data_IF_535811166286
#
_entry.id   IF_535811166286
#
_cell.length_a   1.000
_cell.length_b   1.000
_cell.length_c   1.000
_cell.angle_alpha   90.00
_cell.angle_beta   90.00
_cell.angle_gamma   90.00
#
_symmetry.space_group_name_H-M   'P 1'
#
loop_
_entity.id
_entity.type
_entity.pdbx_description
1 polymer ?
#
# COMPACT_ATOMS: atom_id res chain seq x y z
N UNK A 1 -68.59 50.01 8.35
CA UNK A 1 -67.66 49.30 7.45
C UNK A 1 -66.64 48.45 8.35
N UNK A 2 -66.56 47.33 8.48
CA UNK A 2 -66.99 46.37 7.10
C UNK A 2 -66.31 46.10 5.67
N UNK A 3 -64.75 45.58 5.89
CA UNK A 3 -64.37 44.79 5.09
C UNK A 3 -63.26 44.33 5.24
N UNK A 4 -64.16 42.92 4.90
CA UNK A 4 -63.74 41.68 4.79
C UNK A 4 -62.02 41.17 4.55
N UNK A 5 -61.51 40.48 5.16
CA UNK A 5 -59.93 40.43 4.74
C UNK A 5 -60.48 38.86 4.18
N UNK A 6 -60.34 38.14 3.69
CA UNK A 6 -60.56 36.68 3.44
C UNK A 6 -59.16 36.26 2.76
N UNK A 7 -58.73 34.95 3.79
CA UNK A 7 -57.70 34.38 2.85
C UNK A 7 -57.80 33.00 2.58
N UNK A 8 -57.75 33.12 0.83
CA UNK A 8 -57.79 32.31 0.21
C UNK A 8 -56.36 31.93 -0.15
N UNK A 9 -55.75 31.00 0.77
CA UNK A 9 -54.80 30.69 -0.32
C UNK A 9 -54.49 28.98 0.06
N UNK A 10 -55.50 28.19 -0.31
CA UNK A 10 -55.59 27.13 -0.19
C UNK A 10 -53.94 26.24 -0.74
N UNK A 11 -52.91 26.84 -0.22
CA UNK A 11 -51.54 25.31 -0.26
C UNK A 11 -52.06 24.19 0.24
N UNK A 12 -52.76 23.21 -0.72
CA UNK A 12 -52.83 22.18 -0.53
C UNK A 12 -51.66 20.73 -0.05
N UNK A 13 -51.87 20.10 1.04
CA UNK A 13 -51.07 19.19 1.78
C UNK A 13 -49.85 18.94 1.29
N UNK A 14 -49.03 19.30 1.54
CA UNK A 14 -47.74 18.42 1.67
C UNK A 14 -47.57 18.66 3.12
N UNK A 15 -47.89 17.60 3.70
CA UNK A 15 -47.71 17.47 5.28
C UNK A 15 -45.93 17.14 5.54
N UNK A 16 -45.24 17.48 6.37
CA UNK A 16 -43.95 17.06 6.77
C UNK A 16 -44.22 15.85 7.06
N UNK A 17 -43.44 14.71 6.45
CA UNK A 17 -42.41 13.76 6.96
C UNK A 17 -42.70 12.14 7.75
N UNK A 18 -43.65 11.93 6.57
CA UNK A 18 -43.26 10.36 6.59
C UNK A 18 -43.47 9.84 5.42
N UNK A 19 -42.99 10.36 3.92
CA UNK A 19 -41.76 10.16 3.32
C UNK A 19 -40.10 9.93 3.57
N UNK A 20 -40.16 11.88 4.01
CA UNK A 20 -38.92 11.83 4.70
C UNK A 20 -38.30 11.29 5.85
N UNK A 21 -39.33 10.54 7.23
CA UNK A 21 -39.23 9.91 8.09
C UNK A 21 -38.84 8.23 7.40
N UNK A 22 -39.40 7.98 6.25
CA UNK A 22 -39.22 6.33 5.58
C UNK A 22 -37.99 6.86 4.72
N UNK A 23 -37.49 7.52 4.11
CA UNK A 23 -36.29 7.63 3.61
C UNK A 23 -35.10 7.87 4.71
N UNK A 24 -35.41 8.54 5.31
CA UNK A 24 -34.07 8.53 6.87
C UNK A 24 -34.21 7.43 7.15
N UNK A 25 -35.03 6.56 7.62
CA UNK A 25 -35.29 5.36 7.86
C UNK A 25 -34.15 4.14 7.50
N UNK A 26 -34.63 4.09 5.92
CA UNK A 26 -33.64 3.87 4.93
C UNK A 26 -32.19 4.10 4.83
N UNK A 27 -32.24 5.38 5.04
CA UNK A 27 -31.25 6.04 5.22
C UNK A 27 -29.88 5.49 5.89
N UNK A 28 -30.41 5.36 7.00
CA UNK A 28 -29.81 5.01 8.54
C UNK A 28 -28.84 3.25 8.26
N UNK A 29 -29.31 2.01 7.53
CA UNK A 29 -29.29 1.28 7.34
C UNK A 29 -28.01 1.18 6.10
N UNK A 30 -28.88 1.65 4.90
CA UNK A 30 -28.10 2.39 3.97
C UNK A 30 -26.41 2.85 4.04
N UNK A 31 -26.51 3.79 5.14
CA UNK A 31 -24.99 4.04 5.43
C UNK A 31 -24.56 3.26 6.09
N UNK A 32 -25.15 2.53 7.03
CA UNK A 32 -24.16 1.71 8.16
C UNK A 32 -23.57 0.65 6.97
N UNK A 33 -24.18 0.35 5.86
CA UNK A 33 -23.76 -1.00 4.93
C UNK A 33 -22.89 0.09 4.05
N UNK A 34 -22.88 1.01 3.42
CA UNK A 34 -22.00 1.68 2.71
C UNK A 34 -20.83 2.08 3.66
N UNK A 35 -20.74 2.34 4.93
CA UNK A 35 -19.24 2.62 5.83
C UNK A 35 -18.74 1.38 5.71
N UNK A 36 -19.44 0.13 6.27
CA UNK A 36 -19.02 -1.23 6.54
C UNK A 36 -18.31 -1.63 4.91
N UNK A 37 -18.76 -1.38 3.89
CA UNK A 37 -18.45 -1.66 2.61
C UNK A 37 -16.83 -0.87 2.48
N UNK A 38 -17.69 0.04 2.80
CA UNK A 38 -16.02 1.52 2.80
C UNK A 38 -14.77 0.88 3.64
N UNK A 39 -14.92 0.70 5.17
CA UNK A 39 -14.37 0.18 5.79
C UNK A 39 -13.68 -0.93 5.18
N UNK A 40 -14.54 -1.82 4.52
CA UNK A 40 -14.11 -3.47 3.99
C UNK A 40 -12.72 -3.06 2.54
N UNK A 41 -13.29 -2.25 1.67
CA UNK A 41 -12.36 -1.77 0.91
C UNK A 41 -11.34 -1.52 1.24
N UNK A 42 -11.21 -0.73 2.10
CA UNK A 42 -10.19 0.31 2.61
C UNK A 42 -9.02 -0.85 3.76
N UNK A 43 -9.83 -1.63 4.51
CA UNK A 43 -9.31 -2.80 5.22
C UNK A 43 -8.43 -3.73 3.80
N UNK A 44 -9.13 -4.30 2.90
CA UNK A 44 -8.85 -5.06 1.61
C UNK A 44 -7.69 -4.71 0.91
N UNK A 45 -7.44 -3.23 0.73
CA UNK A 45 -6.24 -2.33 0.28
C UNK A 45 -4.97 -2.19 1.17
N UNK A 46 -5.36 -2.26 2.40
CA UNK A 46 -4.44 -1.97 3.75
C UNK A 46 -4.14 -3.40 3.73
N UNK A 47 -4.81 -4.15 3.69
CA UNK A 47 -4.09 -5.93 3.93
C UNK A 47 -3.36 -6.66 2.71
N UNK A 48 -3.79 -5.82 0.97
CA UNK A 48 -3.39 -6.54 -0.01
C UNK A 48 -2.42 -5.49 -0.50
N UNK A 49 -2.36 -4.89 -0.07
CA UNK A 49 -1.01 -3.64 -0.85
C UNK A 49 0.20 -4.36 -1.47
N UNK A 50 0.25 -5.77 -0.27
CA UNK A 50 2.38 -6.30 -0.82
C UNK A 50 1.66 -6.99 -1.94
N UNK A 51 0.29 -7.94 -1.69
CA UNK A 51 0.12 -8.72 -3.03
C UNK A 51 -0.33 -7.72 -4.06
N UNK A 52 -0.59 -6.77 -4.20
CA UNK A 52 -0.72 -5.93 -5.58
C UNK A 52 1.00 -5.62 -5.51
N UNK A 53 1.71 -4.84 -4.98
CA UNK A 53 3.01 -4.62 -5.13
C UNK A 53 3.54 -5.84 -5.45
N UNK A 54 3.59 -6.53 -5.73
CA UNK A 54 4.64 -8.34 -6.06
C UNK A 54 3.96 -8.59 -7.62
N UNK A 55 2.36 -8.71 -7.35
CA UNK A 55 1.72 -8.51 -9.39
C UNK A 55 2.45 -7.55 -9.90
N UNK A 56 2.20 -6.24 -9.75
CA UNK A 56 2.86 -4.97 -10.45
C UNK A 56 4.17 -4.99 -10.95
N UNK A 57 4.86 -5.25 -10.06
CA UNK A 57 6.39 -5.27 -10.33
C UNK A 57 6.26 -6.45 -11.06
N UNK A 58 6.33 -8.16 -10.65
CA UNK A 58 6.17 -9.05 -11.67
C UNK A 58 5.29 -8.82 -13.36
N UNK A 59 4.22 -7.56 -13.53
CA UNK A 59 3.79 -7.51 -14.67
C UNK A 59 4.60 -6.16 -14.89
N UNK A 60 5.23 -5.47 -14.69
CA UNK A 60 6.76 -4.49 -15.16
C UNK A 60 7.39 -4.94 -15.62
N UNK A 61 8.29 -6.27 -14.58
CA UNK A 61 9.26 -7.33 -15.36
C UNK A 61 9.17 -7.62 -16.49
N UNK A 62 8.09 -8.49 -16.99
CA UNK A 62 7.78 -8.66 -18.55
C UNK A 62 7.43 -7.56 -18.85
N UNK A 63 6.69 -6.21 -19.06
CA UNK A 63 6.57 -5.19 -19.78
C UNK A 63 8.51 -5.33 -20.23
N UNK A 64 9.17 -4.90 -19.14
CA UNK A 64 10.37 -4.43 -19.77
C UNK A 64 11.27 -5.94 -20.50
N UNK A 65 10.35 -6.63 -20.67
CA UNK A 65 11.48 -7.94 -21.04
C UNK A 65 10.67 -8.71 -22.31
N UNK A 66 9.52 -8.41 -22.36
CA UNK A 66 8.62 -8.94 -23.75
C UNK A 66 8.33 -7.91 -24.33
N UNK A 67 8.03 -6.30 -24.34
CA UNK A 67 7.64 -5.53 -24.52
C UNK A 67 6.16 -5.39 -25.05
N UNK A 68 4.97 -6.19 -24.00
CA UNK A 68 3.71 -5.93 -23.41
C UNK A 68 3.04 -4.81 -23.81
N UNK A 69 2.39 -4.56 -24.29
CA UNK A 69 1.23 -3.30 -23.67
C UNK A 69 0.31 -3.26 -23.22
N UNK A 70 0.20 -4.90 -22.46
CA UNK A 70 -1.33 -5.19 -21.54
C UNK A 70 -0.48 -5.19 -19.85
N UNK A 71 -0.11 -3.98 -19.67
CA UNK A 71 0.57 -4.33 -18.12
C UNK A 71 -0.26 -4.49 -17.11
N UNK A 72 -1.53 -3.87 -17.84
CA UNK A 72 -2.70 -3.63 -16.92
C UNK A 72 -3.52 -5.00 -16.44
N UNK A 73 -3.78 -5.51 -17.38
CA UNK A 73 -4.58 -7.01 -17.12
C UNK A 73 -3.43 -7.90 -16.88
N UNK A 74 -2.60 -8.17 -16.86
CA UNK A 74 -1.36 -8.39 -17.05
C UNK A 74 -0.81 -8.68 -15.07
N UNK A 75 -0.73 -7.63 -14.71
CA UNK A 75 -1.08 -7.21 -12.90
C UNK A 75 -2.26 -7.81 -12.92
N UNK A 76 -3.91 -8.06 -13.05
CA UNK A 76 -4.66 -8.72 -12.28
C UNK A 76 -4.39 -10.25 -11.98
N UNK A 77 -4.14 -10.71 -13.54
CA UNK A 77 -3.59 -11.74 -13.71
C UNK A 77 -2.55 -12.48 -12.53
N UNK A 78 -1.40 -11.63 -12.36
CA UNK A 78 -0.13 -11.91 -11.69
C UNK A 78 -1.09 -12.61 -10.61
N UNK A 79 -2.28 -10.72 -9.80
CA UNK A 79 -2.47 -10.85 -8.99
C UNK A 79 -2.96 -12.46 -8.48
N UNK A 80 -4.02 -12.92 -9.43
CA UNK A 80 -5.22 -14.09 -8.77
C UNK A 80 -4.17 -14.83 -8.93
N UNK A 81 -3.11 -15.31 -9.57
CA UNK A 81 -2.48 -16.55 -9.55
C UNK A 81 -1.39 -16.39 -8.39
N UNK A 82 -0.80 -15.35 -7.74
CA UNK A 82 0.14 -15.24 -6.86
C UNK A 82 -0.59 -15.09 -5.17
N UNK A 83 -1.50 -14.55 -5.04
CA UNK A 83 -2.74 -13.92 -3.79
C UNK A 83 -2.17 -15.07 -2.76
N UNK A 84 -2.69 -16.56 -2.83
CA UNK A 84 -2.66 -17.65 -2.28
C UNK A 84 -1.44 -17.54 -1.42
N UNK A 85 -0.21 -17.49 -1.99
CA UNK A 85 1.16 -17.38 -1.59
C UNK A 85 1.70 -15.84 -1.24
N UNK A 86 0.84 -15.12 -1.31
CA UNK A 86 1.44 -13.98 -1.05
C UNK A 86 0.89 -12.79 0.23
N UNK A 87 -0.61 -13.81 0.19
CA UNK A 87 -1.15 -13.22 1.98
C UNK A 87 -0.64 -13.42 2.67
N UNK A 88 -0.08 -14.55 3.65
CA UNK A 88 0.26 -14.52 4.79
C UNK A 88 1.76 -13.64 4.87
N UNK A 89 2.39 -13.13 3.84
CA UNK A 89 3.49 -12.05 3.61
C UNK A 89 3.22 -10.54 4.11
N UNK A 90 1.95 -10.55 3.08
CA UNK A 90 1.53 -9.38 2.98
C UNK A 90 0.91 -8.52 4.46
N UNK A 91 -0.20 -9.66 5.44
CA UNK A 91 -0.35 -9.64 6.47
C UNK A 91 0.46 -9.92 7.07
N UNK A 92 1.71 -10.27 7.38
CA UNK A 92 2.45 -10.21 8.58
C UNK A 92 3.26 -8.92 8.29
N UNK A 93 3.46 -8.43 6.70
CA UNK A 93 3.90 -7.32 6.79
C UNK A 93 3.18 -6.21 7.36
N UNK A 94 2.14 -5.92 7.15
CA UNK A 94 0.83 -4.86 7.55
C UNK A 94 0.59 -5.14 9.02
N UNK A 95 0.53 -6.56 9.64
CA UNK A 95 1.29 -6.59 11.40
C UNK A 95 2.20 -5.97 12.05
N UNK A 96 3.63 -5.79 11.37
CA UNK A 96 4.90 -5.60 11.71
C UNK A 96 4.54 -4.02 11.62
N UNK A 97 4.37 -3.26 10.35
CA UNK A 97 4.02 -1.93 10.03
C UNK A 97 3.41 -1.62 11.37
N UNK A 98 1.98 -1.81 11.31
CA UNK A 98 1.27 -1.10 11.99
C UNK A 98 1.94 -1.79 14.05
N UNK A 99 2.63 -2.47 14.45
CA UNK A 99 3.39 -2.29 15.18
C UNK A 99 4.43 -1.72 15.25
N UNK A 100 5.16 -1.24 14.36
CA UNK A 100 6.11 -0.27 14.34
C UNK A 100 5.37 0.74 14.49
N UNK A 101 4.36 1.48 13.67
CA UNK A 101 3.39 2.84 13.85
C UNK A 101 3.13 3.09 15.10
N UNK A 102 2.71 2.03 15.80
CA UNK A 102 1.97 2.30 17.74
C UNK A 102 3.16 2.57 17.92
N UNK A 103 4.30 1.39 18.18
CA UNK A 103 5.52 1.81 19.32
C UNK A 103 6.14 3.07 19.05
N UNK A 104 6.83 3.63 17.73
CA UNK A 104 6.55 4.96 17.29
C UNK A 104 5.51 6.08 18.03
N UNK A 105 4.08 5.88 17.84
CA UNK A 105 3.15 6.91 18.76
C UNK A 105 3.49 6.81 20.15
N UNK A 106 3.74 5.55 20.01
CA UNK A 106 3.60 5.30 22.22
C UNK A 106 4.78 5.96 22.39
N UNK A 107 6.18 5.71 22.01
CA UNK A 107 7.54 5.89 22.57
C UNK A 107 7.25 7.54 22.50
N UNK A 108 7.08 8.08 20.90
CA UNK A 108 6.96 10.01 21.07
C UNK A 108 6.16 10.86 22.13
N UNK A 109 5.01 9.92 22.99
CA UNK A 109 4.22 10.68 23.29
C UNK A 109 4.81 10.77 24.84
N UNK A 110 6.10 10.16 25.21
CA UNK A 110 6.90 10.07 26.55
C UNK A 110 8.21 10.87 26.94
N UNK A 111 7.60 11.52 27.75
CA UNK A 111 9.32 12.42 28.40
C UNK A 111 10.05 11.92 29.48
N UNK A 112 10.32 10.41 28.58
CA UNK A 112 10.96 9.74 29.26
C UNK A 112 13.13 9.34 28.39
N UNK A 113 14.08 9.59 29.34
CA UNK A 113 15.21 9.01 28.36
C UNK A 113 15.25 7.93 27.69
N UNK A 114 14.71 6.92 28.26
CA UNK A 114 14.39 5.85 27.93
C UNK A 114 13.19 5.46 26.79
N UNK A 115 13.18 6.12 26.73
CA UNK A 115 11.72 6.35 25.24
C UNK A 115 12.83 7.01 24.27
N UNK A 116 13.24 8.07 24.71
CA UNK A 116 14.34 8.38 23.06
C UNK A 116 15.75 7.21 22.62
N UNK A 117 16.35 6.78 23.81
CA UNK A 117 17.01 5.50 23.52
C UNK A 117 16.64 3.75 22.73
N UNK A 118 14.75 3.89 23.07
CA UNK A 118 14.19 2.93 22.76
C UNK A 118 13.65 3.24 21.29
N UNK A 119 13.17 4.48 20.80
CA UNK A 119 13.16 5.11 19.71
C UNK A 119 14.56 5.24 18.70
N UNK A 120 15.58 5.58 19.00
CA UNK A 120 16.84 5.50 18.78
C UNK A 120 16.93 4.09 18.16
N UNK A 121 17.15 2.68 19.04
CA UNK A 121 17.20 1.60 18.26
C UNK A 121 15.87 1.16 17.54
N UNK A 122 14.76 1.94 17.65
CA UNK A 122 13.82 1.12 16.39
C UNK A 122 13.49 1.79 15.22
N UNK A 123 14.50 2.69 15.20
CA UNK A 123 14.61 3.46 13.44
C UNK A 123 15.40 2.60 13.08
N UNK A 124 16.79 2.25 13.14
CA UNK A 124 17.68 0.99 12.21
C UNK A 124 16.71 -0.09 12.02
N UNK A 125 15.79 -0.78 12.84
CA UNK A 125 14.67 -1.82 12.78
C UNK A 125 13.41 -1.67 11.42
N UNK A 126 13.05 -0.29 12.41
CA UNK A 126 12.15 0.00 10.86
C UNK A 126 12.74 0.40 9.83
N UNK A 127 13.99 0.61 9.82
CA UNK A 127 14.66 1.10 7.97
C UNK A 127 14.66 -0.27 7.56
N UNK A 128 15.56 -1.03 8.15
CA UNK A 128 15.80 -2.88 7.65
C UNK A 128 14.46 -3.29 7.01
N UNK A 129 13.23 -3.38 7.92
CA UNK A 129 11.96 -3.92 8.24
C UNK A 129 11.49 -3.11 6.31
N UNK A 130 11.48 -2.12 6.18
CA UNK A 130 11.03 -1.10 4.92
C UNK A 130 12.06 -1.67 3.72
N UNK A 131 13.22 -1.30 3.96
CA UNK A 131 14.32 -1.89 2.80
C UNK A 131 13.61 -3.55 2.57
N UNK A 132 13.82 -4.92 3.18
CA UNK A 132 13.11 -6.05 2.84
C UNK A 132 11.60 -6.02 2.55
N UNK A 133 11.13 -5.38 3.07
CA UNK A 133 9.40 -5.64 2.56
C UNK A 133 9.41 -4.26 1.04
N UNK A 134 9.96 -3.20 1.12
CA UNK A 134 10.22 -2.39 -0.55
C UNK A 134 10.85 -3.52 -1.63
N UNK A 135 12.04 -4.53 -0.93
CA UNK A 135 12.62 -5.32 -2.20
C UNK A 135 12.06 -6.57 -2.42
N UNK A 136 10.70 -7.33 -1.52
CA UNK A 136 10.08 -8.32 -1.17
C UNK A 136 9.51 -8.03 -2.55
N UNK A 137 8.48 -7.32 -3.56
CA UNK A 137 8.17 -7.61 -5.09
C UNK A 137 9.13 -7.95 -6.16
N UNK A 138 10.31 -7.33 -5.75
CA UNK A 138 11.22 -7.65 -6.72
C UNK A 138 12.02 -8.98 -6.25
N UNK A 139 12.29 -9.16 -5.36
CA UNK A 139 12.58 -10.46 -4.95
C UNK A 139 11.68 -11.98 -5.70
N UNK A 140 10.43 -11.41 -5.47
CA UNK A 140 9.23 -12.22 -5.92
C UNK A 140 9.08 -12.17 -8.04
N UNK A 141 9.45 -11.28 -8.24
CA UNK A 141 9.71 -11.00 -9.46
C UNK A 141 10.89 -12.05 -10.03
N UNK A 142 12.15 -12.06 -9.80
CA UNK A 142 13.59 -12.49 -10.22
C UNK A 142 13.02 -13.89 -9.63
N UNK A 143 12.87 -14.53 -9.06
CA UNK A 143 12.25 -15.96 -8.09
C UNK A 143 10.59 -16.06 -8.20
N UNK A 144 10.48 -16.25 -9.72
CA UNK A 144 9.25 -16.00 -9.72
C UNK A 144 8.26 -17.58 -9.59
N UNK A 145 8.91 -18.66 -9.59
CA UNK A 145 8.33 -19.95 -9.05
C UNK A 145 8.89 -20.25 -7.53
N UNK A 146 9.41 -19.36 -6.49
CA UNK A 146 10.20 -19.32 -5.77
C UNK A 146 9.13 -19.59 -4.80
N UNK A 147 9.49 -19.90 -3.47
CA UNK A 147 8.28 -20.01 -2.49
C UNK A 147 8.65 -18.64 -1.44
N UNK A 148 7.76 -18.19 -0.47
CA UNK A 148 7.72 -17.20 0.08
C UNK A 148 9.10 -17.08 1.15
N UNK A 149 9.76 -18.05 1.68
CA UNK A 149 10.98 -18.24 2.53
C UNK A 149 11.83 -17.86 1.66
N UNK A 150 12.33 -17.87 -0.19
CA UNK A 150 13.25 -17.89 -0.96
C UNK A 150 12.55 -16.24 -1.41
N UNK A 151 11.71 -15.71 -1.40
CA UNK A 151 11.45 -14.31 -1.94
C UNK A 151 12.52 -13.07 -0.78
N UNK A 152 12.57 -13.53 0.87
CA UNK A 152 12.63 -13.19 1.98
C UNK A 152 13.77 -13.29 2.04
N UNK A 153 14.51 -14.55 1.63
CA UNK A 153 15.89 -14.92 1.86
C UNK A 153 16.81 -14.16 0.69
N UNK A 154 16.03 -13.74 -0.72
CA UNK A 154 16.67 -13.02 -1.66
C UNK A 154 16.27 -11.87 -1.57
N UNK A 155 15.54 -11.28 -0.94
CA UNK A 155 15.18 -9.48 -0.45
C UNK A 155 15.80 -9.03 0.82
N UNK A 156 16.20 -10.03 1.95
CA UNK A 156 17.84 -10.16 2.45
C UNK A 156 18.87 -9.91 2.10
N UNK A 157 19.37 -11.04 1.10
CA UNK A 157 20.33 -10.53 0.45
C UNK A 157 20.99 -9.67 -0.31
N UNK A 158 19.66 -8.90 -1.30
CA UNK A 158 19.61 -7.78 -2.29
C UNK A 158 19.90 -6.30 -1.05
N UNK A 159 19.43 -6.29 0.35
CA UNK A 159 19.98 -5.38 1.16
C UNK A 159 21.23 -5.69 1.53
N UNK A 160 21.73 -6.97 1.84
CA UNK A 160 23.19 -6.83 2.84
C UNK A 160 23.99 -6.68 1.72
N UNK A 161 23.99 -7.11 0.29
CA UNK A 161 24.80 -7.01 -0.80
C UNK A 161 24.84 -5.76 -1.58
N UNK A 162 23.80 -4.83 -1.86
CA UNK A 162 24.12 -3.75 -1.80
C UNK A 162 23.48 -2.49 -1.24
N UNK A 163 24.38 -2.05 0.00
CA UNK A 163 23.59 -1.23 1.17
C UNK A 163 23.62 0.14 0.38
N UNK A 164 24.56 0.48 -0.54
CA UNK A 164 24.23 1.74 -1.33
C UNK A 164 23.12 2.30 -1.84
N UNK A 165 22.44 0.96 -2.69
CA UNK A 165 21.70 1.20 -3.56
C UNK A 165 20.14 0.83 -2.76
N UNK A 166 19.92 -0.01 -1.55
CA UNK A 166 19.64 0.08 -0.95
C UNK A 166 19.26 1.10 0.24
N UNK A 167 20.19 1.83 0.44
CA UNK A 167 20.09 3.26 1.06
C UNK A 167 19.07 3.94 0.15
N UNK A 168 19.64 4.00 -1.05
CA UNK A 168 18.86 5.09 -2.54
C UNK A 168 17.57 4.38 -2.46
N UNK A 169 16.99 2.97 -2.00
CA UNK A 169 15.50 2.72 -2.46
C UNK A 169 14.98 3.36 -0.98
N UNK A 170 15.43 3.39 -0.06
CA UNK A 170 15.16 3.93 1.16
C UNK A 170 14.68 5.59 1.30
N UNK A 171 15.76 6.16 0.75
CA UNK A 171 15.31 7.60 0.51
C UNK A 171 14.69 7.89 -0.63
N UNK A 172 14.23 6.92 -1.78
CA UNK A 172 12.85 7.28 -2.54
C UNK A 172 11.75 6.99 -1.48
N UNK A 173 11.76 5.88 -0.89
CA UNK A 173 10.66 5.12 -0.11
C UNK A 173 10.38 6.53 0.53
N UNK A 174 11.25 6.70 1.56
CA UNK A 174 11.22 8.33 2.67
C UNK A 174 10.53 9.32 1.84
N UNK A 175 11.55 9.73 0.51
CA UNK A 175 10.48 10.56 -0.21
C UNK A 175 9.71 10.71 -0.65
N UNK A 176 8.81 9.43 -1.29
CA UNK A 176 7.28 8.97 -1.80
C UNK A 176 6.67 9.55 -0.35
N UNK A 177 6.91 8.91 0.53
CA UNK A 177 5.92 8.76 1.91
C UNK A 177 5.76 10.44 2.07
N UNK A 178 6.66 11.11 2.14
CA UNK A 178 6.58 12.80 2.46
C UNK A 178 5.94 13.10 1.70
N UNK A 179 5.74 12.98 0.22
CA UNK A 179 5.30 13.46 -0.91
C UNK A 179 4.11 13.42 -0.43
N UNK A 180 3.41 12.00 -0.42
CA UNK A 180 2.02 11.32 -0.12
C UNK A 180 1.29 11.98 0.92
N UNK A 181 2.01 12.41 2.18
CA UNK A 181 1.42 13.30 3.11
C UNK A 181 1.55 14.78 2.41
N UNK A 182 1.94 15.78 2.01
CA UNK A 182 1.16 17.03 1.27
C UNK A 182 0.45 16.92 -0.27
N UNK A 183 0.99 15.95 -0.59
CA UNK A 183 -0.34 15.61 -1.93
C UNK A 183 -1.00 14.46 -1.82
N UNK A 184 -1.75 14.10 -1.25
CA UNK A 184 -2.70 12.68 -0.55
C UNK A 184 -3.05 12.14 -2.07
N UNK A 185 -3.52 12.98 -3.04
CA UNK A 185 -4.20 12.28 -4.38
C UNK A 185 -3.41 11.43 -5.05
N UNK A 186 -1.81 11.72 -4.86
CA UNK A 186 -1.04 11.00 -5.39
C UNK A 186 -0.74 9.81 -5.10
N UNK A 187 -1.29 8.79 -3.97
CA UNK A 187 -1.44 7.31 -3.73
C UNK A 187 -2.10 6.53 -4.32
N UNK A 188 -3.28 7.06 -4.98
CA UNK A 188 -3.81 6.26 -5.82
C UNK A 188 -3.45 6.04 -7.10
N UNK A 189 -2.91 7.13 -7.28
CA UNK A 189 -2.16 7.47 -8.89
C UNK A 189 -0.73 6.31 -8.97
N UNK A 190 -0.34 6.48 -8.25
CA UNK A 190 1.42 6.13 -8.00
C UNK A 190 1.94 5.59 -6.82
N UNK A 191 0.62 5.25 -6.05
CA UNK A 191 1.48 4.83 -4.48
C UNK A 191 2.59 3.56 -4.56
N UNK A 192 2.24 2.47 -5.11
CA UNK A 192 2.78 1.32 -5.24
C UNK A 192 4.32 1.35 -6.03
N UNK A 193 3.42 2.03 -7.53
CA UNK A 193 4.82 2.22 -8.67
C UNK A 193 5.73 2.74 -8.86
N UNK A 194 5.97 3.60 -8.14
CA UNK A 194 7.28 4.83 -8.02
C UNK A 194 8.27 3.84 -6.86
N UNK A 195 8.00 3.39 -5.60
CA UNK A 195 8.96 2.43 -4.79
C UNK A 195 9.18 1.12 -5.58
N UNK A 196 8.00 0.48 -6.20
CA UNK A 196 8.05 -0.95 -6.42
C UNK A 196 9.07 -1.07 -7.61
N UNK A 197 9.34 0.19 -8.96
CA UNK A 197 9.68 0.57 -9.76
C UNK A 197 11.46 0.45 -9.08
N UNK A 198 11.58 1.52 -8.35
CA UNK A 198 12.46 1.95 -7.21
C UNK A 198 13.69 0.54 -7.10
N UNK A 199 12.87 0.03 -6.30
CA UNK A 199 13.28 -1.84 -5.73
C UNK A 199 13.35 -2.42 -6.76
N UNK A 200 12.56 -2.37 -8.17
CA UNK A 200 13.32 -3.75 -9.43
C UNK A 200 14.48 -2.98 -10.04
N UNK A 201 14.46 -2.36 -10.09
CA UNK A 201 15.95 -1.45 -11.04
C UNK A 201 17.11 -1.34 -9.78
N UNK A 202 17.30 -1.04 -8.51
CA UNK A 202 17.99 -1.56 -7.58
C UNK A 202 18.48 -3.10 -7.89
N UNK A 203 17.18 -4.05 -7.39
CA UNK A 203 17.79 -5.41 -7.64
C UNK A 203 18.59 -5.80 -8.95
N UNK A 204 18.13 -5.33 -10.12
CA UNK A 204 18.64 -5.82 -11.52
C UNK A 204 20.18 -5.34 -11.42
N UNK A 205 20.16 -4.36 -11.41
CA UNK A 205 21.93 -3.36 -11.37
C UNK A 205 22.71 -4.42 -10.53
N UNK A 206 21.77 -4.62 -9.50
CA UNK A 206 23.05 -6.20 -8.07
C UNK A 206 23.04 -7.11 -8.70
N UNK A 207 22.09 -7.58 -9.62
CA UNK A 207 22.42 -9.12 -10.25
C UNK A 207 23.35 -8.60 -11.10
N UNK A 208 23.15 -7.73 -12.64
CA UNK A 208 24.24 -7.21 -13.21
C UNK A 208 25.99 -7.26 -13.15
N UNK A 209 25.88 -6.38 -11.84
CA UNK A 209 27.41 -6.26 -10.96
C UNK A 209 28.16 -7.56 -10.95
N UNK A 210 27.34 -8.32 -10.32
CA UNK A 210 28.09 -9.64 -9.70
C UNK A 210 28.28 -10.44 -10.78
N UNK A 211 27.18 -11.02 -11.91
CA UNK A 211 27.04 -11.79 -13.17
C UNK A 211 28.55 -10.85 -13.89
N UNK A 212 28.96 -10.11 -13.67
CA UNK A 212 30.12 -9.65 -14.69
C UNK A 212 31.41 -9.79 -13.49
N UNK A 213 31.42 -9.84 -12.36
CA UNK A 213 32.56 -10.28 -11.08
C UNK A 213 32.67 -11.96 -11.33
N UNK A 214 31.92 -12.62 -11.92
CA UNK A 214 31.88 -14.21 -12.05
C UNK A 214 32.28 -14.58 -13.22
N UNK A 215 32.99 -13.76 -14.53
CA UNK A 215 33.36 -14.06 -15.34
C UNK A 215 33.02 -15.38 -16.40
N UNK A 216 32.05 -15.37 -16.75
CA UNK A 216 31.50 -16.39 -17.50
C UNK A 216 32.44 -16.91 -18.65
N UNK A 217 33.36 -17.89 -18.21
CA UNK A 217 33.49 -19.06 -19.37
C UNK A 217 33.09 -19.10 -20.87
N UNK A 218 33.58 -18.43 -21.75
CA UNK A 218 33.41 -19.14 -22.95
C UNK A 218 33.28 -20.76 -23.27
#
# INVERSE_FOLDING_TARGET
MSTLRRPSGRGAGAGPGWEGAALRWLAYPANLAFAGIAGFVIALGVVTWLCAAVALVRALQRWLEDDLDTVFTTTFRELAATWRRTLPLSVAATVVVALVVADVVFLATRSSPWAVLLLAALVPLAALGALVVAHLPAAAALARDGSARQWLRLALGLVVTAPARSAGVLVVLVTWVALCTVLPTLVPVLGLSVPGLAALVAARRTVERHGSLLGRPA
#
